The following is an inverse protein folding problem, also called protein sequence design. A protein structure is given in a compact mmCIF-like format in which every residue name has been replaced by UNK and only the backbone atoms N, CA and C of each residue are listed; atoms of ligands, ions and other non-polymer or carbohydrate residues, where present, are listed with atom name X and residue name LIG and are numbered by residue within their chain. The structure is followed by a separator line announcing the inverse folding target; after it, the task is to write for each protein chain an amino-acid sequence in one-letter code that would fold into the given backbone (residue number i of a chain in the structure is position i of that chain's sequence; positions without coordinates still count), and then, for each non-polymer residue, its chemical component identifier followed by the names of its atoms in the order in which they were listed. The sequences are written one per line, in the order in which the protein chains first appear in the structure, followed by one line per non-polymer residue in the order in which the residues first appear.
data_IF_199125200827
#
_entry.id   IF_199125200827
#
_cell.length_a   1.000
_cell.length_b   1.000
_cell.length_c   1.000
_cell.angle_alpha   90.00
_cell.angle_beta   90.00
_cell.angle_gamma   90.00
#
_symmetry.space_group_name_H-M   'P 1'
#
loop_
_entity.id
_entity.type
_entity.pdbx_description
1 polymer ?
#
# COMPACT_ATOMS: atom_id res chain seq x y z
N UNK A 1 -10.47 -2.38 12.71
CA UNK A 1 -10.89 -2.13 11.23
C UNK A 1 -11.64 -3.43 10.69
N UNK A 2 -12.59 -3.63 9.67
CA UNK A 2 -12.94 -4.70 8.75
C UNK A 2 -12.16 -4.51 7.42
N UNK A 3 -11.63 -5.61 6.87
CA UNK A 3 -10.96 -5.60 5.43
C UNK A 3 -11.42 -6.73 4.68
N UNK A 4 -12.26 -6.04 3.42
CA UNK A 4 -12.62 -7.03 2.34
C UNK A 4 -11.81 -7.84 1.23
N UNK A 5 -11.80 -9.00 1.30
CA UNK A 5 -10.67 -9.91 0.40
C UNK A 5 -10.77 -9.69 -0.27
N UNK A 6 -11.77 -8.78 -1.20
CA UNK A 6 -12.03 -8.59 -2.87
C UNK A 6 -10.98 -7.64 -3.27
N UNK A 7 -11.14 -5.94 -2.16
CA UNK A 7 -9.97 -5.14 -2.23
C UNK A 7 -8.32 -5.13 -1.13
N UNK A 8 -8.14 -6.23 -1.12
CA UNK A 8 -6.90 -6.44 -0.27
C UNK A 8 -5.81 -6.87 -1.11
N UNK A 9 -4.97 -5.42 -0.79
CA UNK A 9 -3.56 -5.52 -1.72
C UNK A 9 -2.56 -6.96 -1.46
N UNK A 10 -2.73 -6.62 0.07
CA UNK A 10 -1.31 -7.41 0.51
C UNK A 10 -1.70 -7.88 1.98
N UNK A 11 -1.63 -9.40 2.44
CA UNK A 11 -2.02 -9.73 4.11
C UNK A 11 -0.87 -10.40 4.30
N UNK A 12 -0.20 -9.53 5.56
CA UNK A 12 0.80 -9.78 6.07
C UNK A 12 2.24 -10.03 5.38
N UNK A 13 2.27 -9.29 3.89
CA UNK A 13 3.17 -9.73 2.76
C UNK A 13 4.70 -9.48 3.51
N UNK A 14 5.59 -10.53 3.22
CA UNK A 14 6.66 -10.41 3.67
C UNK A 14 7.59 -9.32 2.80
N UNK A 15 7.79 -8.58 3.16
CA UNK A 15 8.66 -7.10 2.20
C UNK A 15 10.29 -7.75 2.60
N UNK A 16 10.97 -8.13 1.55
CA UNK A 16 12.73 -8.43 1.89
C UNK A 16 13.00 -8.33 0.76
N UNK A 17 12.99 -7.32 -0.16
CA UNK A 17 13.36 -6.63 -1.16
C UNK A 17 12.39 -5.46 -1.70
N UNK A 18 12.52 -4.49 -2.42
CA UNK A 18 12.03 -3.63 -3.59
C UNK A 18 10.51 -4.69 -4.28
N UNK A 19 9.32 -5.05 -3.74
CA UNK A 19 8.14 -5.51 -4.44
C UNK A 19 6.81 -4.98 -4.47
N UNK A 20 6.12 -5.23 -5.07
CA UNK A 20 4.82 -4.92 -5.37
C UNK A 20 4.03 -5.55 -4.54
N UNK A 21 2.90 -5.34 -4.53
CA UNK A 21 1.66 -6.40 -3.40
C UNK A 21 1.18 -7.36 -3.96
N UNK A 22 1.43 -8.22 -3.33
CA UNK A 22 0.93 -9.77 -3.67
C UNK A 22 -0.11 -9.57 -4.29
N UNK A 23 -1.36 -8.98 -4.59
CA UNK A 23 -2.63 -8.79 -5.19
C UNK A 23 -2.86 -7.50 -6.03
N UNK A 24 -3.37 -7.60 -6.75
CA UNK A 24 -3.81 -6.33 -7.62
C UNK A 24 -5.31 -6.21 -7.76
N UNK A 25 -5.78 -4.85 -7.12
CA UNK A 25 -7.52 -4.94 -7.51
C UNK A 25 -7.74 -4.43 -8.59
N UNK A 26 -8.68 -5.30 -9.12
CA UNK A 26 -9.75 -5.22 -10.56
C UNK A 26 -10.82 -4.03 -10.02
N UNK A 27 -11.01 -2.82 -10.12
CA UNK A 27 -12.13 -2.12 -10.35
C UNK A 27 -12.91 -2.63 -11.09
N UNK A 28 -13.43 -3.56 -12.13
CA UNK A 28 -13.77 -4.25 -13.03
C UNK A 28 -14.52 -3.58 -13.80
N UNK A 29 -13.80 -1.90 -13.65
CA UNK A 29 -14.25 -1.32 -14.87
C UNK A 29 -13.09 -0.13 -14.47
N UNK A 30 -12.60 0.88 -15.65
CA UNK A 30 -12.07 1.92 -15.70
C UNK A 30 -12.79 3.25 -15.10
N UNK A 31 -12.40 3.78 -13.84
CA UNK A 31 -13.28 4.34 -12.80
C UNK A 31 -12.89 5.01 -11.65
N UNK A 32 -12.45 6.57 -11.29
CA UNK A 32 -11.67 7.27 -10.33
C UNK A 32 -12.21 6.74 -9.12
N UNK A 33 -11.92 5.93 -7.84
CA UNK A 33 -12.81 5.65 -6.97
C UNK A 33 -12.29 6.84 -5.77
N UNK A 34 -10.90 7.40 -6.37
CA UNK A 34 -10.55 8.76 -5.44
C UNK A 34 -11.55 9.79 -5.56
N UNK A 35 -12.35 10.32 -6.36
CA UNK A 35 -13.32 11.01 -6.18
C UNK A 35 -14.57 11.03 -5.96
N UNK A 36 -14.79 12.01 -5.14
CA UNK A 36 -16.66 11.75 -4.21
C UNK A 36 -16.27 11.76 -2.83
N UNK A 37 -16.96 10.30 -2.48
CA UNK A 37 -17.30 10.04 -0.84
C UNK A 37 -15.02 8.98 -0.69
N UNK A 38 -14.83 9.93 0.19
CA UNK A 38 -13.37 8.98 0.54
C UNK A 38 -13.06 7.41 0.44
N UNK A 39 -12.45 6.98 -0.19
CA UNK A 39 -12.98 5.33 0.29
C UNK A 39 -11.32 5.27 1.14
N UNK A 40 -11.52 4.78 2.58
CA UNK A 40 -10.25 5.19 3.17
C UNK A 40 -9.77 3.37 3.28
N UNK A 41 -7.94 3.97 2.68
CA UNK A 41 -7.13 2.71 2.70
C UNK A 41 -6.17 2.97 4.18
N UNK A 42 -6.24 1.22 4.38
CA UNK A 42 -5.13 0.51 5.65
C UNK A 42 -4.02 0.36 4.90
N UNK A 43 -2.79 0.66 5.54
CA UNK A 43 -1.47 -0.10 4.74
C UNK A 43 -0.91 0.18 6.26
N UNK A 44 -0.78 -0.91 7.00
CA UNK A 44 0.04 -1.38 8.26
C UNK A 44 0.74 -2.29 8.22
N UNK A 45 2.10 -1.63 8.91
CA UNK A 45 3.10 -2.63 9.21
C UNK A 45 2.54 -3.97 10.52
N UNK A 46 2.77 -5.09 10.01
CA UNK A 46 2.15 -6.19 10.98
C UNK A 46 2.93 -6.70 11.69
N UNK A 47 4.46 -6.87 11.07
CA UNK A 47 5.78 -7.30 11.95
C UNK A 47 7.35 -6.30 11.61
N UNK A 48 7.66 -6.12 12.88
CA UNK A 48 8.76 -4.85 12.70
C UNK A 48 10.03 -5.40 11.79
N UNK A 49 10.31 -3.98 10.97
CA UNK A 49 11.22 -4.01 9.93
C UNK A 49 12.71 -4.17 10.59
N UNK A 50 13.41 -5.06 9.91
CA UNK A 50 15.05 -4.79 10.28
C UNK A 50 15.93 -4.37 9.00
N UNK A 51 17.22 -3.99 9.43
CA UNK A 51 17.93 -3.94 8.28
C UNK A 51 17.76 -3.32 6.67
N UNK A 52 16.93 -2.18 7.08
CA UNK A 52 17.05 -1.50 6.07
C UNK A 52 17.15 0.31 6.71
N UNK A 53 17.15 1.48 5.39
CA UNK A 53 17.03 2.84 5.97
C UNK A 53 15.83 3.60 6.13
N UNK A 54 15.11 3.20 5.12
CA UNK A 54 13.58 3.51 4.71
C UNK A 54 13.00 2.74 4.19
N UNK A 55 11.50 2.61 4.03
CA UNK A 55 10.33 2.26 3.43
C UNK A 55 9.46 3.14 2.83
N UNK A 56 9.74 2.93 1.61
CA UNK A 56 8.65 4.35 0.88
C UNK A 56 7.60 3.34 0.10
N UNK A 57 6.10 3.42 -0.04
CA UNK A 57 4.32 3.11 0.07
C UNK A 57 4.25 3.66 -1.08
N UNK A 58 4.20 3.23 -2.64
CA UNK A 58 3.62 4.24 -3.39
C UNK A 58 2.26 3.42 -4.00
N UNK A 59 1.22 4.03 -4.00
CA UNK A 59 -0.02 3.52 -5.03
C UNK A 59 0.34 4.03 -5.96
N UNK A 60 -0.21 2.84 -7.41
CA UNK A 60 -0.04 3.04 -8.37
C UNK A 60 -1.31 2.32 -9.02
N UNK A 61 -1.46 3.13 -10.41
CA UNK A 61 -2.56 2.29 -10.99
C UNK A 61 -2.49 2.57 -12.74
N UNK A 62 -2.63 1.21 -13.51
CA UNK A 62 -3.02 1.00 -14.76
C UNK A 62 -4.37 0.51 -15.52
N UNK A 63 -3.92 0.89 -16.88
CA UNK A 63 -5.24 0.05 -17.50
C UNK A 63 -5.09 -1.43 -17.54
N UNK A 64 -3.77 -2.21 -17.70
CA UNK A 64 -3.33 -3.08 -17.47
C UNK A 64 -3.14 -3.78 -16.63
N UNK A 65 -3.69 -5.08 -15.98
CA UNK A 65 -3.38 -5.93 -14.80
C UNK A 65 -1.55 -6.29 -14.75
N UNK A 66 -0.67 -5.92 -15.88
CA UNK A 66 0.75 -6.40 -16.05
C UNK A 66 1.20 -4.91 -15.85
N UNK A 67 0.40 -3.95 -15.43
CA UNK A 67 1.28 -2.46 -14.94
C UNK A 67 2.23 -2.11 -16.31
N UNK A 68 1.88 -1.84 -17.51
CA UNK A 68 3.11 -1.85 -18.47
C UNK A 68 3.64 -0.44 -18.31
N UNK A 69 2.38 0.61 -17.73
CA UNK A 69 2.62 1.91 -17.72
C UNK A 69 2.33 2.47 -17.07
N UNK A 70 2.53 2.25 -15.62
CA UNK A 70 2.18 2.58 -13.98
C UNK A 70 1.81 3.81 -13.80
N UNK A 71 0.98 4.33 -13.16
CA UNK A 71 0.77 5.53 -13.31
C UNK A 71 0.66 5.51 -11.41
N UNK A 72 1.80 6.51 -11.01
CA UNK A 72 1.75 6.75 -9.78
C UNK A 72 1.00 7.98 -9.22
N UNK A 73 -0.08 7.66 -7.81
CA UNK A 73 -0.91 8.10 -7.78
C UNK A 73 -0.67 8.75 -6.50
N UNK A 74 0.00 8.49 -5.30
CA UNK A 74 0.60 8.77 -4.08
C UNK A 74 1.71 7.75 -3.26
N UNK A 75 2.27 8.68 -3.37
CA UNK A 75 3.42 7.93 -2.02
C UNK A 75 3.50 8.54 -0.49
N UNK A 76 3.80 7.54 0.16
CA UNK A 76 3.76 8.09 1.59
C UNK A 76 4.99 8.69 1.83
N UNK A 77 6.43 8.83 1.02
CA UNK A 77 7.70 9.51 1.37
C UNK A 77 8.74 8.43 2.22
N UNK A 78 10.04 8.66 2.23
CA UNK A 78 10.59 7.48 2.93
C UNK A 78 10.53 7.43 4.23
N UNK A 79 9.93 6.19 4.43
CA UNK A 79 9.53 6.50 6.42
C UNK A 79 10.74 5.85 6.87
N UNK A 80 11.27 5.65 7.96
CA UNK A 80 12.76 5.85 8.24
C UNK A 80 12.44 4.31 9.20
N UNK A 81 13.19 3.01 9.34
CA UNK A 81 13.07 2.19 10.02
C UNK A 81 12.87 2.50 11.37
N UNK A 82 13.11 3.59 12.49
CA UNK A 82 12.97 3.55 13.60
C UNK A 82 11.60 3.76 14.11
N UNK A 83 10.44 4.36 12.38
CA UNK A 83 9.27 4.26 12.94
C UNK A 83 8.49 3.15 12.14
N UNK A 84 9.26 1.77 11.68
CA UNK A 84 8.48 0.59 11.45
C UNK A 84 8.33 -0.01 11.90
N UNK A 85 7.87 0.27 12.65
CA UNK A 85 7.35 -1.28 14.04
C UNK A 85 6.05 -1.30 13.91
N UNK A 86 5.34 -3.03 14.22
CA UNK A 86 3.98 -3.14 14.30
C UNK A 86 3.08 -2.18 14.63
N UNK A 87 2.18 -2.07 14.04
CA UNK A 87 0.88 -1.09 14.12
C UNK A 87 1.04 -0.02 13.58
N UNK A 88 2.30 0.62 13.32
CA UNK A 88 2.72 1.49 12.75
C UNK A 88 2.04 1.72 11.25
N UNK A 89 1.25 2.98 11.13
CA UNK A 89 -0.22 3.21 9.95
C UNK A 89 0.76 4.18 8.88
N UNK A 90 0.64 4.24 7.74
CA UNK A 90 1.52 4.71 6.60
C UNK A 90 0.57 6.31 6.64
N UNK A 91 0.96 7.00 6.04
CA UNK A 91 0.08 8.92 6.06
C UNK A 91 -1.02 8.35 4.49
N UNK A 92 -1.13 7.53 4.52
CA UNK A 92 -2.02 7.25 3.21
C UNK A 92 -3.51 6.69 3.39
N UNK A 93 -3.87 7.61 4.01
CA UNK A 93 -5.56 7.38 4.92
C UNK A 93 -6.50 6.66 3.48
N UNK A 94 -6.39 7.37 2.28
CA UNK A 94 -7.34 7.44 1.72
C UNK A 94 -6.96 7.21 0.20
N UNK A 95 -8.32 6.68 -0.57
CA UNK A 95 -7.67 6.38 -1.80
C UNK A 95 -7.14 7.74 -2.65
N UNK A 96 -6.50 7.69 -3.54
CA UNK A 96 -5.87 9.16 -4.17
C UNK A 96 -6.82 9.45 -5.53
N UNK A 97 -7.20 10.42 -5.72
CA UNK A 97 -7.78 10.01 -6.98
C UNK A 97 -6.98 10.29 -8.81
N UNK A 98 -7.86 10.04 -9.45
CA UNK A 98 -7.14 9.30 -10.92
C UNK A 98 -6.72 7.74 -10.88
N UNK A 99 -7.15 7.05 -10.18
CA UNK A 99 -7.70 5.56 -10.15
C UNK A 99 -8.56 5.38 -11.68
N UNK A 100 -7.35 4.18 -12.53
CA UNK A 100 -7.68 3.73 -13.39
C UNK A 100 -8.45 2.08 -12.96
N UNK A 101 -8.48 1.31 -13.84
CA UNK A 101 -9.42 -0.06 -13.57
C UNK A 101 -8.23 -0.84 -12.25
N UNK A 102 -6.68 -0.92 -12.63
CA UNK A 102 -5.88 -2.02 -11.81
C UNK A 102 -5.24 -0.70 -11.11
N UNK A 103 -5.50 -1.27 -9.90
CA UNK A 103 -4.97 -0.64 -8.60
C UNK A 103 -3.67 -1.17 -7.77
N UNK A 104 -2.41 -1.50 -7.40
CA UNK A 104 -1.45 -1.81 -6.36
C UNK A 104 -0.72 -0.87 -6.28
N UNK A 105 0.20 -1.41 -4.79
CA UNK A 105 0.54 -1.07 -3.72
C UNK A 105 2.14 -1.15 -3.72
N UNK A 106 2.90 -0.53 -3.86
CA UNK A 106 4.58 -0.93 -4.17
C UNK A 106 5.24 -0.50 -3.10
N UNK A 107 6.06 -1.53 -2.62
CA UNK A 107 7.12 -0.98 -0.95
C UNK A 107 8.47 -0.95 -2.23
N UNK A 108 8.98 -0.07 -1.88
CA UNK A 108 10.41 0.50 -2.30
C UNK A 108 11.50 0.23 -0.65
N UNK A 109 12.24 -0.93 -1.05
CA UNK A 109 13.10 -0.80 0.26
C UNK A 109 14.26 0.15 -0.33
N UNK A 110 14.97 0.86 0.71
CA UNK A 110 16.21 1.80 0.90
C UNK A 110 17.10 1.27 1.08
N UNK A 111 18.27 0.67 1.21
CA UNK A 111 19.69 0.48 2.63
C UNK A 111 20.27 -0.50 1.24
N UNK A 112 21.46 -1.11 2.24
CA UNK A 112 22.36 -2.09 1.62
C UNK A 112 22.29 -3.09 1.88
N UNK A 113 21.30 -3.00 2.42
CA UNK A 113 20.91 -4.95 2.97
C UNK A 113 19.77 -4.69 2.70
N UNK A 114 19.04 -5.60 2.75
CA UNK A 114 17.70 -6.42 2.60
C UNK A 114 17.11 -6.39 3.96
N UNK A 115 15.85 -6.26 4.12
CA UNK A 115 15.16 -6.94 5.62
C UNK A 115 14.95 -8.20 5.55
N UNK A 116 14.94 -8.89 6.53
CA UNK A 116 15.24 -10.64 6.57
C UNK A 116 13.41 -10.03 7.84
N UNK A 117 13.05 -9.67 8.05
CA UNK A 117 11.91 -9.26 9.15
C UNK A 117 11.27 -7.79 8.27
N UNK A 118 9.83 -8.14 8.34
CA UNK A 118 9.09 -6.64 7.96
C UNK A 118 7.63 -7.51 7.32
N UNK A 119 6.62 -7.16 8.05
CA UNK A 119 5.29 -7.50 7.02
C UNK A 119 4.42 -6.28 6.60
N UNK A 120 3.84 -6.78 6.02
CA UNK A 120 3.26 -5.15 5.90
C UNK A 120 1.42 -5.65 5.27
N UNK A 121 0.49 -5.36 5.73
CA UNK A 121 -1.10 -5.75 5.35
C UNK A 121 -1.72 -3.93 4.78
N UNK A 122 -2.07 -4.62 3.61
CA UNK A 122 -2.39 -3.24 2.70
C UNK A 122 -3.79 -3.35 2.37
N UNK A 123 -5.17 -2.52 2.28
CA UNK A 123 -6.37 -2.62 1.51
C UNK A 123 -7.82 -1.51 2.11
N UNK A 124 -8.48 -1.73 1.53
CA UNK A 124 -9.36 -0.80 1.34
C UNK A 124 -10.42 -1.34 2.81
N UNK A 125 -10.70 -0.47 3.62
CA UNK A 125 -11.22 -0.86 4.60
C UNK A 125 -12.45 -0.25 4.46
N UNK A 126 -13.45 -0.64 5.53
CA UNK A 126 -14.98 0.25 6.09
C UNK A 126 -14.66 1.83 6.67
N UNK A 127 -13.96 1.31 7.21
CA UNK A 127 -13.76 3.06 8.06
C UNK A 127 -12.46 3.23 8.98
N UNK A 128 -11.56 4.03 8.85
CA UNK A 128 -10.36 4.20 9.98
C UNK A 128 -10.88 3.66 11.52
N UNK A 129 -10.52 3.39 12.42
CA UNK A 129 -10.43 3.41 13.74
C UNK A 129 -10.13 4.19 14.63
N UNK A 130 -9.55 5.65 13.77
CA UNK A 130 -9.70 6.63 14.92
C UNK A 130 -10.10 7.30 14.04
N UNK A 131 -10.74 8.62 14.86
CA UNK A 131 -12.18 9.69 14.06
C UNK A 131 -11.30 10.81 13.89
N UNK A 132 -12.72 11.04 12.92
CA UNK A 132 -11.86 12.16 11.87
C UNK A 132 -10.95 13.47 12.57
#
# INVERSE_FOLDING_TARGET
MIFDSTVLFSDGQAITATANSTNVVDLGVSRDIGKGVPVPLLIQVTEDFNNLVDLTVTVQTDTDEAFGAPTTLATSGAIPLADLVAGYQFPLQYMPTGTERYVRVTYTVSGATAPTQGKVTAGVVAGHQHGY
#
